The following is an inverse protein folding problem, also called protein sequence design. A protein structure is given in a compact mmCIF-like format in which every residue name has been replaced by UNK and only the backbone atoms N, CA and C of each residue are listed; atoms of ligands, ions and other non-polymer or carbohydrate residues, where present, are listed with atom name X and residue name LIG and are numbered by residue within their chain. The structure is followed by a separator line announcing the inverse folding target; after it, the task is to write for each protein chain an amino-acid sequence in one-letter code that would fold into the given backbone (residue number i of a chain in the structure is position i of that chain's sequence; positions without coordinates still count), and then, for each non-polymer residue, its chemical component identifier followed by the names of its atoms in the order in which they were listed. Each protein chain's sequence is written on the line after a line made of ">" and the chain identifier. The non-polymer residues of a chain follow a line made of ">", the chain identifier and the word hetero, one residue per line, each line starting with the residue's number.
data_IF_077909322786
#
_entry.id   IF_077909322786
#
_cell.length_a   1.000
_cell.length_b   1.000
_cell.length_c   1.000
_cell.angle_alpha   90.00
_cell.angle_beta   90.00
_cell.angle_gamma   90.00
#
_symmetry.space_group_name_H-M   'P 1'
#
loop_
_entity.id
_entity.type
_entity.pdbx_description
1 polymer ?
#
# COMPACT_ATOMS: atom_id res chain seq x y z
N UNK A 1 -17.97 5.52 -36.29
CA UNK A 1 -17.37 4.28 -35.71
C UNK A 1 -16.16 5.39 -35.38
N UNK A 2 -15.47 6.01 -34.23
CA UNK A 2 -14.22 6.53 -33.77
C UNK A 2 -13.19 5.64 -33.27
N UNK A 3 -12.12 6.28 -34.34
CA UNK A 3 -11.06 6.00 -33.90
C UNK A 3 -10.21 6.48 -32.90
N UNK A 4 -9.99 5.54 -31.88
CA UNK A 4 -9.21 6.15 -30.44
C UNK A 4 -7.85 5.33 -30.58
N UNK A 5 -6.80 5.26 -31.02
CA UNK A 5 -5.14 4.58 -31.40
C UNK A 5 -4.36 4.92 -30.03
N UNK A 6 -5.68 6.01 -28.73
CA UNK A 6 -4.34 6.08 -27.88
C UNK A 6 -4.74 5.75 -26.70
N UNK A 7 -5.03 4.27 -26.56
CA UNK A 7 -4.20 3.82 -25.04
C UNK A 7 -2.63 3.71 -24.48
N UNK A 8 -2.44 5.22 -23.88
CA UNK A 8 -1.55 5.62 -23.10
C UNK A 8 -1.77 4.97 -22.08
N UNK A 9 -1.36 3.47 -21.74
CA UNK A 9 -0.40 2.67 -20.71
C UNK A 9 0.62 3.28 -20.43
N UNK A 10 0.38 3.89 -19.38
CA UNK A 10 1.88 4.98 -19.20
C UNK A 10 2.32 3.16 -18.41
N UNK A 11 2.84 2.72 -18.61
CA UNK A 11 3.35 1.25 -18.17
C UNK A 11 4.14 1.09 -17.61
N UNK A 12 4.99 2.44 -16.88
CA UNK A 12 5.77 2.83 -15.84
C UNK A 12 5.19 2.95 -14.54
N UNK A 13 4.16 2.75 -14.25
CA UNK A 13 3.48 2.96 -12.27
C UNK A 13 2.78 1.55 -12.74
N UNK A 14 2.33 0.83 -13.21
CA UNK A 14 1.15 -0.09 -13.01
C UNK A 14 2.28 -1.99 -12.97
N UNK A 15 3.59 -1.69 -12.98
CA UNK A 15 4.19 -2.72 -12.71
C UNK A 15 4.49 -2.47 -11.56
N UNK A 16 3.84 -2.44 -10.32
CA UNK A 16 4.24 -3.39 -8.88
C UNK A 16 3.69 -5.24 -9.97
N UNK A 17 5.08 -5.64 -9.92
CA UNK A 17 4.92 -6.94 -10.16
C UNK A 17 3.79 -7.42 -9.60
N UNK A 18 3.25 -8.05 -10.90
CA UNK A 18 1.63 -8.98 -10.17
C UNK A 18 2.02 -10.25 -9.28
N UNK A 19 3.23 -10.76 -9.72
CA UNK A 19 3.63 -11.65 -8.57
C UNK A 19 3.88 -11.25 -7.41
N UNK A 20 4.16 -9.79 -6.62
CA UNK A 20 4.93 -8.71 -5.78
C UNK A 20 3.36 -9.17 -4.51
N UNK A 21 2.57 -8.41 -5.77
CA UNK A 21 1.13 -8.15 -5.32
C UNK A 21 0.64 -9.76 -5.13
N UNK A 22 0.55 -10.46 -5.15
CA UNK A 22 0.28 -11.85 -5.39
C UNK A 22 0.68 -12.55 -3.67
N UNK A 23 2.01 -12.55 -3.68
CA UNK A 23 2.80 -12.55 -2.74
C UNK A 23 2.87 -11.78 -1.46
N UNK A 24 2.05 -10.51 -1.28
CA UNK A 24 1.47 -9.71 -0.20
C UNK A 24 0.24 -10.64 -0.13
N UNK A 25 -0.38 -10.36 -0.35
CA UNK A 25 -1.68 -10.93 -0.39
C UNK A 25 -1.97 -12.43 0.14
N UNK A 26 -1.30 -13.33 -0.27
CA UNK A 26 -1.11 -14.86 -0.02
C UNK A 26 -0.70 -14.47 2.04
N UNK A 27 0.57 -13.63 2.18
CA UNK A 27 0.88 -13.38 3.23
C UNK A 27 -0.37 -12.80 4.24
N UNK A 28 -1.06 -11.86 3.61
CA UNK A 28 -1.95 -11.30 4.54
C UNK A 28 -3.29 -12.38 4.71
N UNK A 29 -3.76 -13.41 3.91
CA UNK A 29 -4.47 -14.33 3.93
C UNK A 29 -4.41 -15.17 5.13
N UNK A 30 -2.78 -15.67 4.95
CA UNK A 30 -2.81 -16.62 6.09
C UNK A 30 -2.63 -15.96 7.51
N UNK A 31 -2.26 -14.66 7.67
CA UNK A 31 -3.04 -13.59 8.64
C UNK A 31 -4.21 -13.55 9.21
N UNK A 32 -4.83 -13.81 7.77
CA UNK A 32 -6.61 -13.46 8.02
C UNK A 32 -7.35 -14.61 8.63
N UNK A 33 -6.50 -16.34 8.26
CA UNK A 33 -6.91 -17.38 8.79
C UNK A 33 -6.49 -17.57 10.30
N UNK A 34 -5.27 -17.25 10.66
CA UNK A 34 -4.72 -16.84 12.02
C UNK A 34 -5.54 -16.03 12.97
N UNK A 35 -7.10 -15.17 12.43
CA UNK A 35 -7.43 -14.70 13.22
C UNK A 35 -7.20 -13.73 13.90
N UNK A 36 -5.66 -13.14 13.68
CA UNK A 36 -5.09 -12.76 14.98
C UNK A 36 -5.82 -10.73 14.63
N UNK A 37 -6.11 -10.36 13.83
CA UNK A 37 -6.69 -8.90 13.90
C UNK A 37 -8.10 -8.80 12.67
N UNK A 38 -9.05 -8.61 12.95
CA UNK A 38 -10.47 -8.40 12.28
C UNK A 38 -10.17 -7.87 10.88
N UNK A 39 -9.58 -6.98 10.65
CA UNK A 39 -9.58 -6.03 9.13
C UNK A 39 -8.01 -6.33 8.99
N UNK A 40 -7.26 -7.34 9.12
CA UNK A 40 -5.64 -7.80 8.49
C UNK A 40 -6.13 -8.06 6.96
N UNK A 41 -7.01 -8.43 6.58
CA UNK A 41 -7.00 -8.41 5.14
C UNK A 41 -7.34 -6.95 4.10
N UNK A 42 -8.20 -6.27 4.83
CA UNK A 42 -8.51 -4.59 4.27
C UNK A 42 -7.18 -4.28 4.65
N UNK A 43 -6.07 -4.56 5.87
CA UNK A 43 -4.93 -3.63 5.46
C UNK A 43 -4.12 -4.10 3.97
N UNK A 44 -4.09 -5.55 4.11
CA UNK A 44 -3.88 -6.11 2.95
C UNK A 44 -3.71 -5.45 1.51
N UNK A 45 -5.33 -5.30 1.41
CA UNK A 45 -5.84 -5.14 0.07
C UNK A 45 -5.35 -3.50 0.17
N UNK A 46 -5.41 -2.71 1.19
CA UNK A 46 -4.88 -0.74 1.03
C UNK A 46 -3.36 -1.01 0.74
N UNK A 47 -2.51 -1.78 0.82
CA UNK A 47 -1.34 -1.50 0.10
C UNK A 47 -1.00 -1.87 -0.78
N UNK A 48 -1.78 -3.41 -1.60
CA UNK A 48 -1.71 -3.97 -2.08
C UNK A 48 -2.25 -3.37 -3.66
N UNK A 49 -3.64 -3.00 -3.34
CA UNK A 49 -4.00 -1.67 -4.12
C UNK A 49 -4.74 -0.83 -3.65
N UNK A 50 -3.67 0.64 -3.98
CA UNK A 50 -3.60 1.68 -3.08
C UNK A 50 -4.48 2.08 -4.02
N UNK A 51 -5.47 3.55 -3.76
CA UNK A 51 -6.33 4.46 -4.36
C UNK A 51 -5.75 5.39 -4.98
N UNK A 52 -6.01 6.06 -6.05
CA UNK A 52 -5.24 6.91 -6.62
C UNK A 52 -6.56 8.23 -6.76
N UNK A 53 -5.74 9.19 -6.07
CA UNK A 53 -6.98 10.46 -5.84
C UNK A 53 -6.41 11.42 -6.49
N UNK A 54 -6.83 12.17 -7.10
CA UNK A 54 -6.34 13.63 -7.62
C UNK A 54 -5.86 14.55 -6.66
N UNK A 55 -4.77 15.18 -6.21
CA UNK A 55 -4.88 15.78 -5.57
C UNK A 55 -4.80 17.44 -5.96
N UNK A 56 -5.95 17.88 -4.40
CA UNK A 56 -6.59 19.20 -5.06
C UNK A 56 -5.83 20.31 -5.84
N UNK A 57 -6.10 20.85 -6.95
CA UNK A 57 -5.45 21.63 -7.75
C UNK A 57 -4.58 21.88 -8.46
N UNK A 58 -4.36 20.29 -8.91
CA UNK A 58 -3.07 19.76 -9.07
C UNK A 58 -3.15 18.37 -10.27
N UNK A 59 -3.13 18.58 -11.52
CA UNK A 59 -2.90 17.57 -12.56
C UNK A 59 -2.67 16.31 -12.20
N UNK A 60 -2.10 16.15 -10.78
CA UNK A 60 -0.75 15.23 -10.35
C UNK A 60 -2.12 14.42 -9.23
N UNK A 61 -1.58 13.22 -9.65
CA UNK A 61 -2.44 12.30 -9.10
C UNK A 61 -1.57 11.51 -7.99
N UNK A 62 -2.03 11.00 -6.85
CA UNK A 62 -1.41 10.47 -5.72
C UNK A 62 -2.28 9.12 -4.63
N UNK A 63 -0.92 8.28 -4.54
CA UNK A 63 -1.56 6.96 -4.07
C UNK A 63 -1.69 7.36 -2.52
N UNK A 64 -2.85 6.77 -2.17
CA UNK A 64 -3.30 6.73 -0.72
C UNK A 64 -3.40 5.82 -0.12
N UNK A 65 -2.10 5.38 0.86
CA UNK A 65 -1.83 4.56 1.67
C UNK A 65 -2.46 4.55 3.47
N UNK A 66 -2.68 3.40 3.98
CA UNK A 66 -3.14 3.47 5.38
C UNK A 66 -2.46 4.18 5.95
N UNK A 67 -2.68 4.56 7.01
CA UNK A 67 -2.77 5.36 7.94
C UNK A 67 -1.79 4.34 9.32
N UNK A 68 -0.89 5.14 9.89
CA UNK A 68 -0.17 4.63 10.92
C UNK A 68 -1.05 3.91 11.75
N UNK A 69 -2.06 4.50 12.25
CA UNK A 69 -2.87 3.65 13.53
C UNK A 69 -3.66 2.10 13.14
N UNK A 70 -4.08 2.12 11.85
CA UNK A 70 -4.53 1.03 10.97
C UNK A 70 -3.36 0.21 10.99
N UNK A 71 -2.38 0.05 10.73
CA UNK A 71 -0.88 -0.53 10.81
C UNK A 71 -1.15 -1.09 12.20
N UNK A 72 -0.55 0.24 13.38
CA UNK A 72 -0.18 -0.61 14.33
C UNK A 72 -1.13 -1.25 15.45
N UNK A 73 -2.17 -1.10 14.75
CA UNK A 73 -3.65 -2.08 14.93
C UNK A 73 -3.39 -3.75 14.70
N UNK A 74 -2.96 -3.25 13.29
CA UNK A 74 -2.83 -4.50 12.84
C UNK A 74 -1.57 -5.50 13.57
N UNK A 75 -0.36 -4.56 13.82
CA UNK A 75 0.90 -5.13 14.23
C UNK A 75 0.39 -5.86 15.23
N UNK A 76 0.07 -4.93 16.47
CA UNK A 76 -0.42 -5.53 17.72
C UNK A 76 -0.96 -6.83 17.79
N UNK A 77 -1.95 -6.98 17.13
CA UNK A 77 -3.02 -8.77 17.01
C UNK A 77 -1.75 -9.85 16.46
N UNK A 78 -1.37 -8.84 15.25
CA UNK A 78 -0.42 -10.26 14.54
C UNK A 78 0.84 -10.56 14.71
N UNK A 79 1.72 -9.78 15.09
CA UNK A 79 3.41 -9.27 15.71
C UNK A 79 3.01 -10.88 16.59
N UNK A 80 2.31 -10.72 17.70
CA UNK A 80 2.59 -12.09 18.68
C UNK A 80 2.59 -13.85 18.04
N UNK A 81 1.60 -13.07 16.95
CA UNK A 81 1.35 -14.68 16.37
C UNK A 81 2.14 -15.11 15.75
N UNK A 82 2.78 -14.07 14.89
CA UNK A 82 4.09 -14.60 14.05
C UNK A 82 5.10 -14.83 14.89
N UNK A 83 5.37 -14.19 16.22
CA UNK A 83 6.38 -14.32 17.10
C UNK A 83 6.53 -15.86 17.51
N UNK A 84 5.19 -16.14 17.51
CA UNK A 84 5.18 -17.83 18.20
C UNK A 84 6.19 -18.72 17.13
N UNK A 85 6.20 -18.48 15.92
CA UNK A 85 6.71 -19.31 14.79
C UNK A 85 7.90 -18.50 14.38
N UNK A 86 8.66 -17.78 15.57
CA UNK A 86 10.02 -17.37 15.45
C UNK A 86 10.19 -16.02 13.93
N UNK A 87 8.89 -15.45 13.63
CA UNK A 87 8.74 -14.77 12.40
C UNK A 87 8.62 -13.10 13.07
N UNK A 88 9.02 -12.12 12.67
CA UNK A 88 8.64 -10.78 13.35
C UNK A 88 7.95 -9.82 12.15
N UNK A 89 7.40 -8.81 12.76
CA UNK A 89 6.86 -7.91 12.15
C UNK A 89 7.36 -7.52 10.88
N UNK A 90 7.00 -7.38 9.73
CA UNK A 90 8.18 -7.40 8.65
C UNK A 90 8.30 -6.08 8.29
N UNK A 91 9.83 -5.76 8.07
CA UNK A 91 10.43 -4.04 7.61
C UNK A 91 9.34 -3.31 7.09
N UNK A 92 9.10 -3.78 5.59
CA UNK A 92 8.23 -3.25 4.61
C UNK A 92 6.82 -2.93 4.90
N UNK A 93 6.71 -3.34 6.37
CA UNK A 93 5.31 -3.44 7.06
C UNK A 93 5.24 -2.33 8.51
N UNK A 94 6.44 -1.68 8.71
CA UNK A 94 7.04 -1.10 9.47
C UNK A 94 6.11 0.45 9.48
N UNK A 95 5.22 0.61 10.65
CA UNK A 95 4.24 1.38 10.99
C UNK A 95 4.92 3.08 10.65
N UNK A 96 5.80 3.35 11.06
CA UNK A 96 6.67 4.47 10.97
C UNK A 96 6.88 4.98 9.32
N UNK A 97 6.49 4.12 8.38
CA UNK A 97 6.54 4.59 7.44
C UNK A 97 5.02 5.02 6.71
N UNK A 98 3.92 4.73 7.53
CA UNK A 98 3.04 5.18 7.30
C UNK A 98 2.66 6.81 8.19
N UNK A 99 1.75 7.57 7.24
CA UNK A 99 1.64 9.05 7.87
C UNK A 99 0.08 8.65 8.91
N UNK A 100 0.60 9.83 9.95
CA UNK A 100 -0.55 9.51 10.28
C UNK A 100 -2.20 10.04 9.72
N UNK A 101 -1.77 11.25 8.86
CA UNK A 101 -2.46 11.83 7.77
C UNK A 101 -2.34 11.00 6.51
N UNK A 102 -3.26 10.91 5.91
CA UNK A 102 -2.97 10.25 4.42
C UNK A 102 -2.29 11.12 3.95
N UNK A 103 -1.00 10.44 3.63
CA UNK A 103 0.14 11.13 3.40
C UNK A 103 0.40 10.52 1.70
N UNK A 104 0.42 10.76 0.58
CA UNK A 104 0.66 11.72 -0.07
C UNK A 104 1.71 11.65 -0.15
N UNK A 105 2.89 10.40 -0.99
CA UNK A 105 3.23 10.31 -1.71
C UNK A 105 3.62 11.43 -3.06
N UNK A 106 4.09 12.99 -2.97
CA UNK A 106 4.30 13.54 -3.75
C UNK A 106 5.40 12.95 -5.08
N UNK A 107 5.48 12.91 -6.04
CA UNK A 107 6.58 13.18 -6.73
C UNK A 107 7.64 13.55 -6.79
N UNK A 108 9.01 13.26 -6.25
CA UNK A 108 10.32 14.11 -6.25
C UNK A 108 10.37 15.45 -6.79
N UNK A 109 10.24 16.39 -5.99
CA UNK A 109 10.52 17.89 -6.47
C UNK A 109 11.31 18.14 -7.24
N UNK A 110 12.03 17.90 -8.38
CA UNK A 110 13.27 18.71 -8.54
C UNK A 110 12.98 19.87 -9.01
N UNK A 111 13.39 20.87 -8.10
CA UNK A 111 13.73 22.05 -7.97
C UNK A 111 14.38 22.45 -9.05
N UNK A 112 14.23 23.24 -10.04
CA UNK A 112 15.35 24.15 -10.76
C UNK A 112 15.19 25.55 -10.03
N UNK A 113 16.64 25.54 -9.43
CA UNK A 113 17.07 27.16 -9.48
C UNK A 113 16.94 28.14 -10.92
N UNK A 114 17.80 29.46 -10.99
CA UNK A 114 17.19 30.43 -12.06
C UNK A 114 17.87 29.90 -13.35
#
# INVERSE_FOLDING_TARGET
>A
MLPYNHTWLSSSVAVVKSSEVDMLLRFFNYLSRLSCYRHIMMFGCSLALPECVQAHGTNSRMVVLPCASFCEAARQGCEPVLQMFNASWPDFLRCSQFSNVTSALAPPSSSSPP
#
